data_IF_548354166952
#
_entry.id   IF_548354166952
#
_cell.length_a   1.000
_cell.length_b   1.000
_cell.length_c   1.000
_cell.angle_alpha   90.00
_cell.angle_beta   90.00
_cell.angle_gamma   90.00
#
_symmetry.space_group_name_H-M   'P 1'
#
loop_
_entity.id
_entity.type
_entity.pdbx_description
1 polymer ?
#
# COMPACT_ATOMS: atom_id res chain seq x y z
N UNK A 1 9.07 11.50 3.56
CA UNK A 1 8.49 10.30 4.33
C UNK A 1 9.35 9.06 3.66
N UNK A 2 10.23 8.26 4.44
CA UNK A 2 11.18 7.21 3.51
C UNK A 2 10.79 5.90 4.50
N UNK A 3 10.11 5.32 4.10
CA UNK A 3 10.34 3.73 4.53
C UNK A 3 11.13 2.29 3.70
N UNK A 4 11.26 1.83 4.26
CA UNK A 4 11.82 0.41 3.95
C UNK A 4 11.39 -0.44 4.23
N UNK A 5 11.64 -1.65 2.88
CA UNK A 5 10.44 -2.80 2.81
C UNK A 5 11.18 -4.03 3.75
N UNK A 6 11.42 -4.53 4.89
CA UNK A 6 11.95 -5.54 5.48
C UNK A 6 10.85 -6.33 5.77
N UNK A 7 12.08 -7.58 6.06
CA UNK A 7 11.61 -8.68 6.29
C UNK A 7 11.41 -9.41 8.19
N UNK A 8 10.22 -8.68 8.62
CA UNK A 8 10.61 -9.44 9.99
C UNK A 8 9.31 -10.46 10.19
N UNK A 9 10.33 -11.68 10.96
CA UNK A 9 9.59 -13.28 11.54
C UNK A 9 9.60 -14.04 9.98
N UNK A 10 9.35 -13.36 9.26
CA UNK A 10 9.10 -14.10 7.18
C UNK A 10 7.92 -13.15 7.18
N UNK A 11 7.90 -11.95 7.72
CA UNK A 11 6.47 -11.04 7.41
C UNK A 11 6.94 -9.59 6.69
N UNK A 12 6.61 -9.24 5.61
CA UNK A 12 6.50 -8.03 5.02
C UNK A 12 6.22 -6.97 5.52
N UNK A 13 7.10 -5.69 6.10
CA UNK A 13 6.91 -4.89 7.09
C UNK A 13 7.03 -3.65 6.40
N UNK A 14 6.70 -2.67 6.07
CA UNK A 14 6.99 -1.07 5.95
C UNK A 14 7.32 -0.30 7.41
N UNK A 15 8.86 -0.27 7.45
CA UNK A 15 9.18 0.41 8.61
C UNK A 15 9.68 1.78 8.34
N UNK A 16 9.96 2.81 8.91
CA UNK A 16 10.74 4.05 9.43
C UNK A 16 11.90 4.05 9.24
N UNK A 17 12.56 4.84 8.06
CA UNK A 17 13.54 4.42 7.86
C UNK A 17 14.70 5.25 8.97
N UNK A 18 14.14 6.27 9.82
CA UNK A 18 15.19 6.96 10.73
C UNK A 18 15.18 5.74 12.21
N UNK A 19 14.33 4.84 12.32
CA UNK A 19 14.45 3.86 13.47
C UNK A 19 15.36 2.41 12.81
N UNK A 20 16.33 2.34 11.62
CA UNK A 20 16.84 1.55 11.24
C UNK A 20 18.67 1.72 10.96
N UNK A 21 19.60 0.89 10.88
CA UNK A 21 20.89 1.36 10.29
C UNK A 21 21.12 0.46 9.47
N UNK A 22 21.36 1.16 8.04
CA UNK A 22 22.55 0.21 6.99
C UNK A 22 23.81 -0.24 7.33
N UNK A 23 24.06 -1.72 7.66
CA UNK A 23 25.46 -1.87 7.56
C UNK A 23 25.68 -2.25 6.17
N UNK A 24 26.76 -1.54 5.77
CA UNK A 24 27.43 -1.88 4.48
C UNK A 24 28.21 -3.36 4.34
N UNK A 25 28.84 -3.36 6.03
CA UNK A 25 29.63 -5.00 5.76
C UNK A 25 29.54 -6.10 5.65
N UNK A 26 27.65 -6.19 6.63
CA UNK A 26 26.63 -7.06 6.40
C UNK A 26 25.45 -6.87 4.85
N UNK A 27 25.86 -5.87 4.29
CA UNK A 27 24.00 -5.77 3.02
C UNK A 27 22.81 -5.57 3.87
N UNK A 28 22.73 -5.43 5.36
CA UNK A 28 21.79 -5.58 6.42
C UNK A 28 21.24 -4.23 6.59
N UNK A 29 20.27 -4.08 7.13
CA UNK A 29 19.47 -2.96 8.55
C UNK A 29 19.55 -3.74 9.42
N UNK A 30 19.68 -3.45 10.46
CA UNK A 30 19.74 -3.57 12.19
C UNK A 30 18.66 -2.47 12.31
N UNK A 31 17.74 -2.69 13.93
CA UNK A 31 16.83 -2.20 14.21
C UNK A 31 17.94 -0.79 15.32
N UNK A 32 17.88 0.12 15.36
CA UNK A 32 18.49 1.31 16.52
C UNK A 32 17.98 0.92 17.81
N UNK A 33 16.38 0.53 17.83
CA UNK A 33 15.70 -0.02 19.22
C UNK A 33 15.95 -1.13 19.48
N UNK A 34 16.30 -1.62 20.66
CA UNK A 34 17.27 -2.70 21.24
C UNK A 34 15.87 -3.51 21.67
N UNK A 35 14.83 -2.90 21.65
CA UNK A 35 13.57 -3.51 22.09
C UNK A 35 12.40 -4.33 20.81
N UNK A 36 13.19 -4.06 19.86
CA UNK A 36 12.88 -4.33 18.53
C UNK A 36 12.55 -6.18 18.94
N UNK A 37 11.04 -6.24 18.87
CA UNK A 37 11.14 -7.90 19.23
C UNK A 37 11.36 -8.49 17.66
N UNK A 38 11.05 -7.83 16.73
CA UNK A 38 10.97 -9.16 15.52
C UNK A 38 12.23 -9.37 15.07
N UNK A 39 12.80 -10.36 14.64
CA UNK A 39 13.83 -10.64 14.14
C UNK A 39 14.24 -10.39 12.45
N UNK A 40 14.32 -9.16 11.96
CA UNK A 40 14.92 -9.31 10.38
C UNK A 40 15.79 -10.43 9.85
N UNK A 41 14.97 -11.49 8.90
CA UNK A 41 14.86 -12.48 8.30
C UNK A 41 14.53 -12.72 7.30
N UNK A 42 15.02 -13.93 6.88
CA UNK A 42 14.28 -14.32 5.43
C UNK A 42 12.85 -14.24 5.16
N UNK A 43 12.21 -14.36 3.65
CA UNK A 43 10.48 -14.10 3.65
C UNK A 43 10.28 -15.90 4.06
N UNK A 44 8.99 -15.52 3.89
CA UNK A 44 8.43 -16.79 4.29
C UNK A 44 7.82 -16.88 2.65
N UNK A 45 7.47 -18.80 2.37
CA UNK A 45 6.74 -18.91 0.87
C UNK A 45 5.24 -17.90 0.71
N UNK A 46 4.92 -17.80 2.14
CA UNK A 46 3.47 -16.51 1.42
C UNK A 46 4.47 -15.34 1.29
N UNK A 47 5.40 -14.96 0.88
CA UNK A 47 5.48 -13.76 1.09
C UNK A 47 6.67 -13.26 -0.46
N UNK A 48 7.12 -14.44 -0.84
CA UNK A 48 7.93 -14.36 -2.01
C UNK A 48 7.67 -12.99 -2.82
N UNK A 49 6.31 -12.94 -3.12
CA UNK A 49 6.49 -11.89 -4.04
C UNK A 49 6.88 -9.88 -3.89
N UNK A 50 7.10 -10.46 -2.52
CA UNK A 50 7.63 -9.08 -1.99
C UNK A 50 9.06 -8.98 -1.61
N UNK A 51 10.14 -10.25 -2.23
CA UNK A 51 11.43 -10.14 -2.37
C UNK A 51 12.15 -9.04 -3.19
N UNK A 52 11.60 -8.95 -4.38
CA UNK A 52 11.99 -8.18 -5.02
C UNK A 52 12.31 -6.50 -4.95
N UNK A 53 11.99 -6.27 -3.50
CA UNK A 53 11.46 -4.69 -3.29
C UNK A 53 12.47 -4.88 -1.89
N UNK A 54 13.27 -6.14 -1.40
CA UNK A 54 13.13 -6.32 -0.04
C UNK A 54 14.70 -5.26 0.24
N UNK A 55 14.48 -4.48 1.23
CA UNK A 55 15.37 -3.87 1.13
C UNK A 55 15.20 -2.08 0.25
N UNK A 56 13.85 -1.89 -0.58
CA UNK A 56 13.82 -1.39 -1.48
C UNK A 56 13.29 0.15 -0.51
N UNK A 57 13.66 1.35 -0.92
CA UNK A 57 13.27 2.82 0.12
C UNK A 57 12.06 3.20 -0.85
N UNK A 58 11.09 3.29 0.11
CA UNK A 58 9.94 4.18 -0.63
C UNK A 58 10.12 5.20 -0.36
N UNK A 59 10.28 6.51 -1.12
CA UNK A 59 10.71 8.26 -0.60
C UNK A 59 9.52 9.09 -1.53
N UNK A 60 8.84 8.44 -2.55
CA UNK A 60 7.92 9.18 -3.77
C UNK A 60 6.15 8.51 -3.28
N UNK A 61 5.62 9.26 -3.17
CA UNK A 61 4.35 8.59 -2.76
C UNK A 61 3.03 9.49 -3.44
N UNK A 62 1.51 9.11 -3.21
CA UNK A 62 0.80 9.98 -3.95
C UNK A 62 -0.53 8.99 -3.01
N UNK A 63 -1.58 9.44 -2.85
CA UNK A 63 -2.57 9.46 -2.33
C UNK A 63 -3.87 9.45 -2.85
N UNK A 64 -4.68 8.41 -2.64
CA UNK A 64 -5.89 8.90 -3.28
C UNK A 64 -6.79 8.51 -2.31
N UNK A 65 -7.82 9.92 -1.79
CA UNK A 65 -8.83 10.09 -1.09
C UNK A 65 -10.80 9.90 -1.53
N UNK A 66 -11.25 9.68 -0.68
CA UNK A 66 -12.40 10.51 -1.06
C UNK A 66 -13.22 10.58 0.60
N UNK A 67 -14.12 11.89 0.12
CA UNK A 67 -14.25 12.25 1.31
C UNK A 67 -15.64 11.12 1.64
N UNK A 68 -15.80 10.33 0.95
CA UNK A 68 -16.82 8.93 1.79
C UNK A 68 -16.74 8.09 1.74
N UNK A 69 -15.26 7.94 1.66
CA UNK A 69 -14.20 6.71 1.92
C UNK A 69 -13.80 6.68 3.59
N UNK A 70 -14.15 5.39 4.20
CA UNK A 70 -13.15 5.19 5.16
C UNK A 70 -12.14 4.71 5.09
N UNK A 71 -11.17 4.73 3.77
CA UNK A 71 -9.89 3.88 3.71
C UNK A 71 -9.26 5.05 2.57
N UNK A 72 -7.96 5.65 3.06
CA UNK A 72 -7.11 6.07 1.81
C UNK A 72 -6.23 5.00 1.35
N UNK A 73 -5.76 5.68 0.32
CA UNK A 73 -4.89 4.66 -0.98
C UNK A 73 -3.79 5.09 -0.97
N UNK A 74 -2.35 4.62 -0.31
CA UNK A 74 -0.91 5.23 -1.25
C UNK A 74 -0.60 4.45 -1.98
N UNK A 75 -0.19 5.30 -3.29
CA UNK A 75 0.68 4.82 -4.22
C UNK A 75 2.26 4.78 -3.78
N UNK A 76 2.70 3.75 -3.13
CA UNK A 76 3.86 3.76 -2.54
C UNK A 76 5.25 3.54 -3.66
N UNK A 77 6.28 4.57 -4.24
CA UNK A 77 7.09 4.21 -5.10
C UNK A 77 8.43 3.79 -4.91
N UNK A 78 9.08 2.91 -5.09
CA UNK A 78 10.76 2.93 -5.12
C UNK A 78 11.58 2.10 -5.99
N UNK A 79 13.10 2.00 -6.10
CA UNK A 79 13.71 2.02 -6.57
C UNK A 79 14.51 1.12 -5.66
N UNK A 80 14.89 -0.34 -6.10
CA UNK A 80 15.76 -1.44 -5.66
C UNK A 80 16.74 -1.26 -5.89
N UNK A 81 18.02 -1.91 -5.00
CA UNK A 81 19.43 -1.96 -4.78
C UNK A 81 19.98 -2.28 -6.06
N UNK A 82 19.07 -3.17 -6.92
CA UNK A 82 19.55 -3.43 -8.96
C UNK A 82 18.99 -2.09 -9.26
N UNK A 83 18.86 -0.73 -8.89
CA UNK A 83 18.06 0.25 -9.85
C UNK A 83 16.67 -0.26 -10.19
N UNK A 84 16.22 -1.15 -9.96
CA UNK A 84 14.83 -1.96 -10.72
C UNK A 84 13.24 -0.55 -9.93
N UNK A 85 12.80 0.03 -10.55
CA UNK A 85 11.64 0.99 -10.48
C UNK A 85 10.43 -0.12 -9.61
N UNK A 86 9.90 -0.24 -8.52
CA UNK A 86 8.73 -1.31 -8.27
C UNK A 86 7.47 -0.01 -7.71
N UNK A 87 6.61 -0.42 -7.86
CA UNK A 87 5.21 0.30 -7.06
C UNK A 87 4.64 -0.53 -5.83
N UNK A 88 3.59 -0.01 -4.70
CA UNK A 88 3.20 -1.09 -4.03
C UNK A 88 1.92 0.13 -3.40
N UNK A 89 0.73 -0.71 -3.83
CA UNK A 89 -0.53 0.33 -3.30
C UNK A 89 -1.12 -0.45 -2.05
N UNK A 90 -1.31 0.42 -0.51
CA UNK A 90 -1.62 -0.31 0.58
C UNK A 90 -2.89 0.56 0.32
N UNK A 91 -3.97 0.13 1.66
CA UNK A 91 -5.01 1.04 1.94
C UNK A 91 -4.60 0.96 3.51
N UNK A 92 -5.32 2.12 3.96
CA UNK A 92 -5.07 2.55 5.66
C UNK A 92 -5.88 3.36 5.91
N UNK A 93 -6.71 3.39 7.21
CA UNK A 93 -7.81 4.39 7.52
C UNK A 93 -6.85 5.52 7.47
N UNK A 94 -7.79 6.92 7.31
CA UNK A 94 -7.57 8.11 6.89
C UNK A 94 -7.09 8.55 8.35
N UNK A 95 -5.28 9.24 8.34
CA UNK A 95 -4.72 9.91 9.35
C UNK A 95 -3.80 8.39 10.00
N UNK A 96 -3.59 7.52 9.22
CA UNK A 96 -2.99 6.49 9.73
C UNK A 96 -1.00 7.14 9.55
N UNK A 97 -0.93 7.65 8.60
CA UNK A 97 0.04 8.32 7.95
C UNK A 97 1.33 8.63 9.38
N UNK A 98 0.95 9.00 10.19
CA UNK A 98 1.54 9.53 11.47
C UNK A 98 1.77 8.20 12.42
N UNK A 99 0.61 7.45 12.28
CA UNK A 99 1.17 5.52 12.85
C UNK A 99 2.45 5.05 12.02
N UNK A 100 2.27 5.05 10.41
CA UNK A 100 3.15 4.10 9.84
C UNK A 100 4.07 5.05 9.96
N UNK A 101 4.81 6.37 10.16
CA UNK A 101 5.82 7.04 10.65
C UNK A 101 6.74 6.19 11.90
N UNK A 102 5.61 6.22 12.74
CA UNK A 102 6.25 5.94 14.58
C UNK A 102 6.48 4.50 14.01
N UNK A 103 5.28 3.26 13.99
CA UNK A 103 5.56 1.97 13.89
C UNK A 103 5.46 1.01 13.14
N UNK A 104 6.18 2.07 11.65
CA UNK A 104 5.34 1.42 10.44
C UNK A 104 4.22 0.67 10.24
N UNK A 105 4.54 -0.78 9.29
CA UNK A 105 2.79 -1.16 8.80
C UNK A 105 3.15 -2.55 8.33
N UNK A 106 3.10 -3.92 8.72
CA UNK A 106 2.91 -5.03 8.69
C UNK A 106 1.99 -5.35 7.63
N UNK A 107 2.26 -5.43 6.41
CA UNK A 107 2.22 -5.67 5.08
C UNK A 107 1.58 -6.84 4.94
N UNK A 108 -0.08 -6.98 4.97
CA UNK A 108 -1.28 -8.18 5.46
C UNK A 108 -2.20 -8.36 4.01
N UNK A 109 -2.80 -9.21 3.68
CA UNK A 109 -3.76 -9.74 2.38
C UNK A 109 -4.60 -8.00 3.18
N UNK A 110 -5.08 -7.47 3.60
CA UNK A 110 -5.95 -6.87 4.03
C UNK A 110 -5.45 -5.32 3.58
N UNK A 111 -4.24 -5.59 3.89
CA UNK A 111 -3.81 -3.49 3.79
C UNK A 111 -3.26 -3.71 2.24
N UNK A 112 -2.32 -4.62 1.64
CA UNK A 112 -1.97 -4.85 0.52
C UNK A 112 -3.08 -4.96 -0.80
N UNK A 113 -2.74 -3.72 -1.46
CA UNK A 113 -3.95 -4.19 -2.90
C UNK A 113 -3.18 -4.91 -3.88
N UNK A 114 -2.18 -4.42 -4.31
CA UNK A 114 -1.10 -5.09 -5.30
C UNK A 114 0.09 -4.58 -5.49
N UNK A 115 1.49 -4.84 -5.24
CA UNK A 115 2.79 -4.54 -5.79
C UNK A 115 2.93 -5.34 -7.24
N UNK A 116 3.96 -4.46 -7.98
CA UNK A 116 4.84 -5.05 -8.76
C UNK A 116 5.66 -4.13 -9.57
N UNK A 117 6.51 -4.50 -10.24
CA UNK A 117 7.33 -3.41 -11.37
C UNK A 117 6.75 -2.08 -11.62
N UNK A 118 7.42 -1.46 -12.24
CA UNK A 118 6.83 0.34 -12.88
C UNK A 118 8.75 0.42 -14.02
N UNK A 119 8.29 1.20 -14.93
CA UNK A 119 9.30 1.49 -15.52
C UNK A 119 8.34 2.98 -15.02
N UNK A 120 9.27 3.80 -14.29
CA UNK A 120 8.76 5.43 -13.67
C UNK A 120 9.60 6.08 -14.97
N UNK A 121 10.93 5.78 -15.44
CA UNK A 121 11.31 6.49 -16.94
C UNK A 121 11.22 8.03 -16.82
N UNK A 122 10.79 8.74 -17.87
CA UNK A 122 10.70 10.54 -17.96
C UNK A 122 9.41 10.53 -16.98
N UNK A 123 8.37 9.35 -16.66
CA UNK A 123 6.88 9.60 -16.00
C UNK A 123 6.98 10.10 -14.71
N UNK A 124 6.31 10.70 -14.28
CA UNK A 124 6.08 11.43 -13.32
C UNK A 124 5.18 10.61 -11.91
N UNK A 125 5.35 10.49 -10.71
CA UNK A 125 4.92 9.47 -9.57
C UNK A 125 3.31 9.86 -9.88
N UNK A 126 2.82 11.15 -10.13
CA UNK A 126 1.35 11.72 -10.25
C UNK A 126 0.77 10.90 -11.57
N UNK A 127 1.74 11.06 -12.87
CA UNK A 127 0.90 10.17 -14.04
C UNK A 127 0.51 8.40 -13.96
N UNK A 128 1.94 8.03 -13.52
CA UNK A 128 2.22 6.73 -12.93
C UNK A 128 0.85 6.14 -11.99
N UNK A 129 0.79 7.03 -10.94
CA UNK A 129 -0.47 6.97 -10.15
C UNK A 129 -2.07 6.54 -10.85
N UNK A 130 -2.09 7.87 -11.73
CA UNK A 130 -3.65 7.49 -12.33
C UNK A 130 -3.64 5.94 -13.51
N UNK A 131 -2.08 6.07 -14.07
CA UNK A 131 -2.15 4.93 -14.86
C UNK A 131 -2.37 3.47 -13.67
N UNK A 132 -1.77 3.35 -12.44
CA UNK A 132 -1.75 2.33 -11.77
C UNK A 132 -3.17 1.93 -11.47
N UNK A 133 -3.94 3.14 -10.94
CA UNK A 133 -5.31 3.36 -10.29
C UNK A 133 -6.43 3.13 -11.10
N UNK A 134 -6.31 3.03 -12.72
CA UNK A 134 -7.02 2.64 -13.77
C UNK A 134 -6.64 1.19 -14.02
N UNK A 135 -5.72 0.90 -13.60
CA UNK A 135 -5.24 -0.64 -14.11
C UNK A 135 -5.37 -1.40 -13.06
N UNK A 136 -5.99 -0.98 -11.83
CA UNK A 136 -6.20 -1.82 -10.79
C UNK A 136 -7.15 -1.13 -10.16
N UNK A 137 -8.04 -0.71 -10.33
CA UNK A 137 -9.63 -0.17 -9.74
C UNK A 137 -10.54 -1.24 -9.68
N UNK A 138 -10.24 -2.21 -10.35
CA UNK A 138 -11.36 -3.52 -9.50
C UNK A 138 -10.52 -4.09 -8.68
N UNK A 139 -9.47 -4.12 -8.45
CA UNK A 139 -8.93 -4.82 -7.23
C UNK A 139 -9.58 -4.34 -6.11
N UNK A 140 -9.88 -2.96 -5.80
CA UNK A 140 -10.73 -2.04 -4.92
C UNK A 140 -11.84 -2.76 -4.58
N UNK A 141 -12.11 -2.79 -3.43
CA UNK A 141 -13.67 -3.98 -3.41
C UNK A 141 -14.15 -3.15 -1.66
N UNK A 142 -15.57 -3.11 -1.96
CA UNK A 142 -16.52 -2.14 -0.92
C UNK A 142 -17.33 -3.33 -0.46
N UNK A 143 -17.77 -3.19 0.80
CA UNK A 143 -18.73 -4.48 1.41
C UNK A 143 -20.14 -3.38 1.82
N UNK A 144 -21.12 -3.07 1.40
CA UNK A 144 -21.91 -3.12 2.04
C UNK A 144 -23.11 -3.77 2.65
N UNK A 145 -24.11 -2.99 3.10
CA UNK A 145 -25.59 -4.09 3.25
C UNK A 145 -26.61 -3.55 2.56
N UNK A 146 -26.32 -3.13 1.03
CA UNK A 146 -27.69 -3.03 0.42
C UNK A 146 -26.87 -3.17 -1.20
N UNK A 147 -27.45 -3.57 -1.93
CA UNK A 147 -27.06 -3.37 -3.72
C UNK A 147 -27.81 -2.51 -4.12
N UNK A 148 -26.68 -1.11 -4.39
CA UNK A 148 -26.66 0.22 -4.32
C UNK A 148 -25.45 0.51 -4.91
N UNK A 149 -25.71 0.84 -6.49
CA UNK A 149 -24.38 1.95 -7.06
C UNK A 149 -24.32 2.90 -6.23
N UNK A 150 -23.09 3.42 -6.42
CA UNK A 150 -22.59 4.68 -5.54
C UNK A 150 -21.55 5.55 -6.43
N UNK A 151 -21.60 6.73 -6.48
CA UNK A 151 -20.71 7.49 -7.14
C UNK A 151 -19.36 8.01 -6.16
N UNK A 152 -18.49 7.81 -6.27
CA UNK A 152 -16.86 8.74 -5.87
C UNK A 152 -16.69 9.67 -5.99
N UNK A 153 -16.35 11.06 -5.90
CA UNK A 153 -15.13 11.69 -6.66
C UNK A 153 -13.85 11.40 -5.62
N UNK A 154 -13.00 11.01 -6.30
CA UNK A 154 -11.77 10.49 -5.81
C UNK A 154 -10.68 11.75 -6.51
N UNK A 155 -9.94 12.11 -4.56
CA UNK A 155 -8.92 13.10 -5.12
C UNK A 155 -7.48 12.27 -4.95
N UNK A 156 -7.08 13.24 -5.96
CA UNK A 156 -5.63 12.54 -5.71
C UNK A 156 -4.59 13.51 -5.25
N UNK A 157 -3.80 13.29 -4.24
CA UNK A 157 -2.31 14.38 -4.02
C UNK A 157 -0.82 13.80 -3.76
N UNK A 158 -0.32 14.67 -4.17
CA UNK A 158 1.26 13.89 -4.09
C UNK A 158 1.65 14.18 -2.75
N UNK A 159 3.03 13.95 -2.90
CA UNK A 159 3.78 13.50 -1.95
C UNK A 159 4.37 15.00 -0.62
N UNK A 160 3.73 16.60 -1.72
CA UNK A 160 3.75 17.55 -0.90
C UNK A 160 2.48 17.80 -0.89
N UNK A 161 1.02 17.25 -0.71
CA UNK A 161 -0.35 17.37 -0.24
C UNK A 161 -0.76 18.37 -1.71
N UNK A 162 -0.31 18.40 -2.74
CA UNK A 162 -0.85 19.36 -4.17
C UNK A 162 -1.97 18.07 -4.28
N UNK A 163 -3.38 18.79 -4.54
CA UNK A 163 -4.07 18.03 -5.27
C UNK A 163 -3.86 17.89 -7.02
N UNK A 164 -3.27 16.76 -7.60
CA UNK A 164 -3.07 16.96 -8.70
C UNK A 164 -3.96 16.51 -10.18
N UNK A 165 -4.98 15.38 -9.58
CA UNK A 165 -6.10 14.79 -10.15
C UNK A 165 -7.58 14.55 -9.48
N UNK A 166 -8.27 14.47 -10.13
CA UNK A 166 -9.71 14.59 -9.58
C UNK A 166 -10.48 13.49 -10.61
N UNK A 167 -10.86 12.18 -9.87
CA UNK A 167 -11.56 11.46 -11.12
C UNK A 167 -13.17 10.84 -10.15
N UNK A 168 -14.28 10.75 -11.35
CA UNK A 168 -15.74 10.38 -10.53
C UNK A 168 -15.34 8.77 -11.10
N UNK A 169 -15.94 8.18 -10.08
CA UNK A 169 -15.98 6.64 -10.38
C UNK A 169 -16.94 5.66 -9.67
N UNK A 170 -18.07 5.27 -10.21
CA UNK A 170 -19.20 4.43 -9.84
C UNK A 170 -18.79 2.95 -9.45
N UNK A 171 -19.42 2.61 -8.76
CA UNK A 171 -19.51 1.03 -7.63
C UNK A 171 -20.39 0.51 -8.75
N UNK A 172 -20.22 -0.60 -9.16
CA UNK A 172 -21.23 -1.78 -9.40
C UNK A 172 -21.11 -3.25 -8.64
N UNK A 173 -21.87 -4.34 -8.49
CA UNK A 173 -21.90 -5.48 -7.58
C UNK A 173 -20.93 -5.98 -8.26
N UNK A 174 -20.06 -6.62 -7.69
CA UNK A 174 -19.09 -8.01 -8.03
C UNK A 174 -19.81 -9.30 -7.42
N UNK A 175 -20.51 -9.21 -6.35
CA UNK A 175 -20.97 -10.76 -5.67
C UNK A 175 -21.39 -10.00 -4.58
N UNK A 176 -22.21 -11.68 -3.70
CA UNK A 176 -23.01 -11.18 -2.80
C UNK A 176 -21.77 -12.46 -1.73
N UNK A 177 -21.95 -12.16 -0.61
CA UNK A 177 -21.39 -12.90 0.26
C UNK A 177 -22.03 -12.73 1.62
N UNK A 178 -22.82 -14.05 1.93
CA UNK A 178 -23.63 -14.53 3.06
C UNK A 178 -22.50 -14.92 3.86
N UNK A 179 -22.53 -14.35 5.40
CA UNK A 179 -21.85 -14.96 6.41
C UNK A 179 -22.97 -16.03 7.28
N UNK A 180 -22.07 -17.33 7.27
CA UNK A 180 -23.12 -18.47 7.64
C UNK A 180 -23.43 -18.26 9.03
N UNK A 181 -22.69 -17.35 9.95
CA UNK A 181 -22.59 -17.84 11.34
C UNK A 181 -23.76 -17.03 11.93
N UNK A 182 -23.91 -16.07 11.35
CA UNK A 182 -25.39 -14.96 11.62
C UNK A 182 -26.32 -14.34 10.60
N UNK A 183 -26.55 -15.06 9.31
CA UNK A 183 -27.02 -15.07 8.11
C UNK A 183 -26.82 -13.57 7.79
N UNK A 184 -25.90 -13.04 7.57
CA UNK A 184 -25.91 -11.56 7.46
C UNK A 184 -25.26 -11.37 5.60
N UNK A 185 -26.26 -10.73 5.16
CA UNK A 185 -25.82 -10.81 3.52
C UNK A 185 -25.48 -9.21 2.83
N UNK A 186 -24.01 -9.35 2.88
CA UNK A 186 -22.88 -8.30 2.37
C UNK A 186 -22.91 -8.20 0.66
N UNK A 187 -22.94 -6.87 0.18
CA UNK A 187 -22.31 -7.16 -1.60
C UNK A 187 -21.30 -6.62 -1.40
N UNK A 188 -20.81 -7.01 -2.23
CA UNK A 188 -19.13 -7.01 -2.77
C UNK A 188 -19.26 -6.38 -3.83
N UNK A 189 -19.20 -4.66 -3.62
CA UNK A 189 -18.90 -3.38 -4.78
C UNK A 189 -17.19 -3.76 -5.37
N UNK A 190 -17.13 -2.94 -6.57
CA UNK A 190 -15.64 -2.79 -7.23
C UNK A 190 -16.31 -1.73 -7.90
N UNK A 191 -14.81 -0.68 -8.07
CA UNK A 191 -14.89 -0.17 -9.39
C UNK A 191 -14.97 -0.41 -10.87
#
# INVERSE_FOLDING_TARGET
MRLILLFLDGYPVLVPEEEYRYDKSHGAYYPLNPNFNGKIGPPSIKTVRFVPMHQAIFQKYCIMSSVRFELEYYFLFCKNKAGKESFLIIKVKPGSLRDLKANGLILTKKIVVTAGKVCLGETTPEECTIALFNKYKSCIRFSFKQDLPRSYMLNFFNDRGELFYTQYQSTYLSHTKINVSDNDLSYIMKF
#
